data_IF_568519506024
#
_entry.id   IF_568519506024
#
_cell.length_a   1.000
_cell.length_b   1.000
_cell.length_c   1.000
_cell.angle_alpha   90.00
_cell.angle_beta   90.00
_cell.angle_gamma   90.00
#
_symmetry.space_group_name_H-M   'P 1'
#
loop_
_entity.id
_entity.type
_entity.pdbx_description
1 polymer ?
#
# COMPACT_ATOMS: atom_id res chain seq x y z
N UNK A 1 26.64 -27.50 -8.99
CA UNK A 1 26.41 -26.31 -8.66
C UNK A 1 25.74 -26.01 -7.55
N UNK A 2 26.64 -24.66 -6.82
CA UNK A 2 25.58 -23.92 -5.49
C UNK A 2 24.87 -22.86 -6.02
N UNK A 3 23.53 -22.83 -5.61
CA UNK A 3 23.00 -21.32 -5.87
C UNK A 3 22.78 -20.92 -4.45
N UNK A 4 23.27 -19.06 -3.96
CA UNK A 4 22.80 -18.86 -3.35
C UNK A 4 22.04 -17.83 -3.21
N UNK A 5 21.20 -17.43 -1.83
CA UNK A 5 20.72 -16.48 -1.92
C UNK A 5 21.47 -14.96 -1.77
N UNK A 6 20.91 -13.99 -3.10
CA UNK A 6 21.65 -12.76 -3.06
C UNK A 6 21.41 -11.85 -1.77
N UNK A 7 20.50 -12.16 -1.08
CA UNK A 7 19.49 -11.20 -0.01
C UNK A 7 19.04 -11.97 1.06
N UNK A 8 18.52 -11.17 2.38
CA UNK A 8 18.30 -12.09 3.30
C UNK A 8 16.67 -11.51 2.62
N UNK A 9 15.89 -13.03 3.20
CA UNK A 9 14.23 -12.73 2.24
C UNK A 9 13.76 -14.29 2.68
N UNK A 10 12.27 -14.43 2.29
CA UNK A 10 11.73 -15.27 1.83
C UNK A 10 11.15 -15.86 0.59
N UNK A 11 11.34 -17.14 0.73
CA UNK A 11 10.89 -18.01 -0.81
C UNK A 11 9.62 -18.06 -0.80
N UNK A 12 8.95 -17.44 -1.96
CA UNK A 12 7.35 -17.32 -1.81
C UNK A 12 7.19 -18.50 -3.11
N UNK A 13 8.34 -18.73 -4.00
CA UNK A 13 8.06 -19.77 -5.25
C UNK A 13 9.10 -20.48 -5.41
N UNK A 14 9.11 -22.06 -5.71
CA UNK A 14 10.06 -23.02 -6.28
C UNK A 14 9.85 -23.02 -7.64
N UNK A 15 10.39 -22.28 -8.72
CA UNK A 15 10.61 -22.25 -9.89
C UNK A 15 10.56 -23.51 -10.83
N UNK A 16 12.12 -24.14 -9.67
CA UNK A 16 12.15 -25.51 -10.68
C UNK A 16 12.20 -26.27 -9.30
N UNK A 17 11.88 -27.58 -9.74
CA UNK A 17 12.08 -28.68 -8.76
C UNK A 17 13.63 -29.45 -8.51
N UNK A 18 13.72 -30.48 -7.42
CA UNK A 18 15.12 -30.79 -7.00
C UNK A 18 15.18 -32.11 -8.36
N UNK A 19 16.26 -32.13 -9.10
CA UNK A 19 15.77 -32.92 -10.36
C UNK A 19 15.47 -32.96 -11.51
N UNK A 20 14.92 -31.47 -11.57
CA UNK A 20 15.03 -30.68 -12.80
C UNK A 20 16.18 -30.32 -13.42
N UNK A 21 16.09 -29.90 -15.09
CA UNK A 21 17.19 -29.47 -15.40
C UNK A 21 16.94 -28.08 -15.97
N UNK A 22 17.86 -27.05 -15.25
CA UNK A 22 17.62 -25.60 -15.02
C UNK A 22 18.78 -25.22 -16.18
N UNK A 23 18.26 -24.46 -17.23
CA UNK A 23 19.23 -23.64 -18.00
C UNK A 23 19.55 -22.77 -17.49
N UNK A 24 20.81 -22.32 -18.04
CA UNK A 24 21.53 -20.51 -17.61
C UNK A 24 20.61 -19.77 -17.78
N UNK A 25 20.22 -19.03 -16.93
CA UNK A 25 19.39 -17.59 -16.90
C UNK A 25 18.20 -18.07 -16.35
N UNK A 26 17.69 -19.17 -15.99
CA UNK A 26 16.16 -19.80 -15.74
C UNK A 26 16.09 -18.97 -14.29
N UNK A 27 15.16 -18.38 -14.14
CA UNK A 27 14.92 -18.31 -12.33
C UNK A 27 14.87 -19.70 -11.76
N UNK A 28 15.00 -20.20 -10.89
CA UNK A 28 15.13 -21.19 -9.84
C UNK A 28 14.03 -20.84 -8.66
N UNK A 29 14.12 -19.73 -8.20
CA UNK A 29 13.08 -19.00 -6.78
C UNK A 29 12.62 -18.10 -6.67
N UNK A 30 11.70 -17.87 -6.57
CA UNK A 30 11.27 -15.76 -6.09
C UNK A 30 11.57 -16.06 -4.93
N UNK A 31 12.07 -14.53 -4.47
CA UNK A 31 12.28 -14.76 -3.21
C UNK A 31 11.16 -12.87 -2.87
N UNK A 32 11.10 -12.87 -1.70
CA UNK A 32 10.69 -11.44 -1.30
C UNK A 32 11.53 -11.14 -0.03
N UNK A 33 11.83 -9.75 -0.25
CA UNK A 33 11.98 -9.05 0.62
C UNK A 33 10.93 -9.05 2.24
N UNK A 34 10.48 -9.42 3.01
CA UNK A 34 9.62 -9.23 3.81
C UNK A 34 9.47 -7.46 4.53
N UNK A 35 10.62 -7.22 4.85
CA UNK A 35 10.63 -5.39 5.36
C UNK A 35 10.03 -4.61 4.28
N UNK A 36 10.54 -5.04 2.96
CA UNK A 36 9.95 -3.83 2.06
C UNK A 36 9.31 -3.99 1.37
N UNK A 37 8.20 -3.57 2.42
CA UNK A 37 6.81 -3.55 1.86
C UNK A 37 5.72 -2.33 1.74
N UNK A 38 5.67 -2.00 0.63
CA UNK A 38 4.46 -0.68 0.23
C UNK A 38 3.18 -1.16 -0.29
N UNK A 39 2.07 -0.14 0.16
CA UNK A 39 0.80 -0.35 -0.17
C UNK A 39 1.28 0.52 -1.53
N UNK A 40 0.35 0.44 -2.97
CA UNK A 40 -0.33 0.93 -3.89
C UNK A 40 -1.99 1.22 -4.06
N UNK A 41 -2.20 2.66 -4.43
CA UNK A 41 -3.16 3.12 -4.15
C UNK A 41 -3.05 3.63 -5.41
N UNK A 42 -4.33 3.58 -5.93
CA UNK A 42 -4.81 4.22 -7.14
C UNK A 42 -6.04 5.69 -6.84
N UNK A 43 -5.12 6.64 -6.59
CA UNK A 43 -5.71 7.38 -6.23
C UNK A 43 -6.32 9.18 -7.49
N UNK A 44 -7.65 9.20 -7.05
CA UNK A 44 -8.10 10.49 -8.36
C UNK A 44 -7.74 11.46 -8.11
N UNK A 45 -7.35 12.34 -9.32
CA UNK A 45 -6.75 13.46 -9.26
C UNK A 45 -7.36 14.87 -8.53
N UNK A 46 -8.70 14.66 -8.18
CA UNK A 46 -9.35 15.50 -7.15
C UNK A 46 -9.15 15.49 -5.77
N UNK A 47 -8.86 13.97 -5.18
CA UNK A 47 -8.26 13.90 -4.29
C UNK A 47 -6.51 13.82 -4.11
N UNK A 48 -6.10 14.21 -5.04
CA UNK A 48 -4.23 14.12 -4.95
C UNK A 48 -3.58 15.33 -4.78
N UNK A 49 -4.87 16.51 -4.92
CA UNK A 49 -4.63 17.61 -4.72
C UNK A 49 -4.01 17.88 -3.38
N UNK A 50 -2.89 18.16 -3.06
CA UNK A 50 -2.65 18.36 -2.04
C UNK A 50 -1.47 17.56 -1.45
N UNK A 51 -1.75 16.40 -1.64
CA UNK A 51 -0.95 15.33 -1.05
C UNK A 51 0.86 15.59 -1.52
N UNK A 52 0.86 15.13 -0.63
CA UNK A 52 3.21 15.02 -0.84
C UNK A 52 3.36 14.12 -0.23
N UNK A 53 4.94 13.48 -0.91
CA UNK A 53 5.57 13.02 0.01
C UNK A 53 6.03 12.80 0.97
N UNK A 54 6.45 11.90 2.17
CA UNK A 54 5.79 12.34 3.68
C UNK A 54 4.93 12.47 4.70
N UNK A 55 3.24 12.42 3.56
CA UNK A 55 2.61 12.44 4.28
C UNK A 55 1.70 11.25 4.64
N UNK A 56 1.01 11.20 6.16
CA UNK A 56 0.13 10.11 6.82
C UNK A 56 -0.86 9.79 6.19
N UNK A 57 -0.98 8.84 6.54
CA UNK A 57 -2.54 7.63 5.64
C UNK A 57 -2.47 6.44 6.96
N UNK A 58 -4.11 6.51 7.33
CA UNK A 58 -4.34 5.47 8.33
C UNK A 58 -5.34 4.65 7.27
N UNK A 59 -5.05 3.41 6.98
CA UNK A 59 -5.94 2.50 6.41
C UNK A 59 -5.97 1.15 7.17
N UNK A 60 -7.28 0.83 7.17
CA UNK A 60 -7.48 -0.68 7.63
C UNK A 60 -7.30 -1.97 6.68
N UNK A 61 -7.35 -2.80 7.26
CA UNK A 61 -6.60 -4.04 6.58
C UNK A 61 -7.95 -5.42 6.83
N UNK A 62 -8.67 -5.10 6.19
CA UNK A 62 -9.43 -6.48 6.13
C UNK A 62 -9.75 -7.59 6.92
N UNK A 63 -8.57 -8.24 6.13
CA UNK A 63 -7.76 -9.39 6.18
C UNK A 63 -7.31 -9.72 7.52
N UNK A 64 -6.80 -8.46 8.56
CA UNK A 64 -6.16 -8.85 9.71
C UNK A 64 -7.92 -8.27 10.71
N UNK A 65 -8.82 -8.49 10.59
CA UNK A 65 -9.70 -8.14 11.19
C UNK A 65 -10.31 -6.49 11.09
N UNK A 66 -9.59 -5.58 10.06
CA UNK A 66 -9.82 -4.26 10.07
C UNK A 66 -8.47 -3.90 10.77
N UNK A 67 -7.49 -4.11 11.50
CA UNK A 67 -6.32 -3.53 12.04
C UNK A 67 -5.86 -2.55 11.39
N UNK A 68 -5.40 -1.10 12.05
CA UNK A 68 -5.19 -0.23 11.32
C UNK A 68 -4.15 -0.02 11.19
N UNK A 69 -3.28 0.53 9.76
CA UNK A 69 -2.10 0.78 9.62
C UNK A 69 -1.79 2.34 9.53
N UNK A 70 -0.90 2.66 10.08
CA UNK A 70 -0.31 3.60 9.85
C UNK A 70 0.81 3.52 8.68
N UNK A 71 0.68 4.53 7.45
CA UNK A 71 1.41 4.37 6.13
C UNK A 71 1.91 5.85 6.20
N UNK A 72 3.13 5.96 5.33
CA UNK A 72 3.76 6.99 4.99
C UNK A 72 3.82 7.24 3.58
N UNK A 73 3.19 8.44 2.51
CA UNK A 73 3.53 8.33 1.33
C UNK A 73 4.87 8.49 0.64
N UNK A 74 5.46 7.35 0.15
CA UNK A 74 6.54 7.15 -0.39
C UNK A 74 6.99 7.19 -1.78
N UNK A 75 5.88 7.50 -2.65
CA UNK A 75 5.79 7.70 -4.46
C UNK A 75 4.54 8.34 -4.57
N UNK A 76 5.04 9.21 -5.26
CA UNK A 76 3.35 9.59 -6.12
C UNK A 76 3.59 9.89 -7.36
N UNK A 77 2.89 9.15 -8.57
CA UNK A 77 3.72 9.17 -10.22
C UNK A 77 3.46 10.47 -10.38
N UNK A 78 4.40 10.88 -11.26
CA UNK A 78 4.19 12.11 -12.09
C UNK A 78 3.30 12.17 -13.54
N UNK A 79 2.62 11.10 -13.60
CA UNK A 79 1.72 10.99 -15.17
C UNK A 79 0.68 10.52 -14.23
N UNK A 80 -0.65 10.99 -14.62
CA UNK A 80 -2.02 9.82 -14.30
C UNK A 80 -2.04 8.78 -15.76
N UNK A 81 -2.12 7.94 -15.20
CA UNK A 81 -2.78 6.67 -15.90
C UNK A 81 -4.41 6.49 -16.35
N UNK A 82 -4.50 6.25 -17.50
CA UNK A 82 -6.26 6.85 -17.52
C UNK A 82 -6.34 4.98 -17.00
N UNK A 83 -7.52 4.73 -15.89
CA UNK A 83 -7.57 3.55 -15.10
C UNK A 83 -8.65 3.00 -15.74
N UNK A 84 -7.97 1.77 -16.10
CA UNK A 84 -8.19 0.42 -17.11
C UNK A 84 -9.80 -0.01 -16.32
N UNK A 85 -10.10 0.65 -15.40
CA UNK A 85 -11.57 0.12 -14.51
C UNK A 85 -12.79 0.32 -15.35
N UNK A 86 -13.53 -0.55 -15.82
CA UNK A 86 -14.44 0.03 -16.34
C UNK A 86 -14.81 1.15 -15.74
N UNK A 87 -15.51 2.08 -16.68
CA UNK A 87 -16.58 3.16 -16.24
C UNK A 87 -17.88 2.78 -15.70
N UNK A 88 -18.26 2.30 -14.60
CA UNK A 88 -19.35 2.17 -14.35
C UNK A 88 -20.36 3.43 -14.23
N UNK A 89 -20.65 3.87 -15.54
CA UNK A 89 -20.97 5.20 -15.80
C UNK A 89 -22.67 5.19 -14.94
N UNK A 90 -22.40 6.04 -14.10
CA UNK A 90 -23.36 6.40 -13.52
C UNK A 90 -23.51 8.47 -13.51
N UNK A 91 -23.88 8.67 -14.39
CA UNK A 91 -24.53 10.38 -15.19
C UNK A 91 -23.20 10.95 -14.72
N UNK A 92 -22.58 11.63 -16.14
CA UNK A 92 -22.35 13.24 -16.49
C UNK A 92 -20.80 13.63 -15.61
N UNK A 93 -20.08 12.60 -15.55
CA UNK A 93 -18.94 12.61 -14.83
C UNK A 93 -17.85 12.84 -15.60
N UNK A 94 -17.13 13.69 -15.94
CA UNK A 94 -15.58 13.72 -16.64
C UNK A 94 -14.62 12.32 -16.07
N UNK A 95 -14.03 11.93 -17.03
CA UNK A 95 -12.77 10.88 -16.78
C UNK A 95 -11.64 11.32 -16.12
N UNK A 96 -12.51 11.58 -14.95
CA UNK A 96 -10.97 11.92 -13.76
C UNK A 96 -9.99 10.87 -14.00
N UNK A 97 -8.66 10.94 -14.16
CA UNK A 97 -7.67 10.56 -13.83
C UNK A 97 -7.11 10.01 -12.72
N UNK A 98 -6.24 8.80 -12.65
CA UNK A 98 -5.76 8.16 -11.69
C UNK A 98 -3.81 8.09 -11.42
N UNK A 99 -4.14 8.68 -10.11
CA UNK A 99 -2.62 8.63 -10.19
C UNK A 99 -2.09 7.65 -8.98
N UNK A 100 -0.91 6.68 -9.48
CA UNK A 100 -0.29 5.65 -8.41
C UNK A 100 0.00 6.36 -7.13
N UNK A 101 -0.18 5.98 -6.40
CA UNK A 101 0.34 6.61 -4.94
C UNK A 101 1.13 5.41 -4.28
N UNK A 102 2.29 5.41 -3.42
CA UNK A 102 2.59 3.90 -2.99
C UNK A 102 3.06 4.72 -1.39
N UNK A 103 2.42 3.86 -0.58
CA UNK A 103 2.72 4.39 0.87
C UNK A 103 3.20 2.96 1.69
N UNK A 104 4.37 3.62 2.76
CA UNK A 104 5.06 2.46 3.33
C UNK A 104 4.45 2.54 4.88
N UNK A 105 4.52 1.35 5.63
CA UNK A 105 3.62 1.01 7.08
C UNK A 105 5.04 1.75 7.76
N UNK A 106 4.52 2.45 8.35
CA UNK A 106 5.49 3.47 9.94
C UNK A 106 6.10 2.51 10.68
N UNK A 107 5.56 1.72 10.82
CA UNK A 107 5.53 0.63 11.99
C UNK A 107 5.53 -1.26 11.34
N UNK A 108 6.13 -1.91 11.91
CA UNK A 108 6.20 -3.05 11.18
C UNK A 108 4.36 -3.49 11.67
N UNK A 109 3.97 -3.71 10.72
CA UNK A 109 2.57 -4.68 10.95
C UNK A 109 2.54 -6.24 11.44
N UNK A 110 1.87 -6.83 12.50
CA UNK A 110 2.10 -8.21 12.80
C UNK A 110 0.95 -8.94 11.51
N UNK A 111 1.53 -9.97 11.31
CA UNK A 111 0.65 -10.57 10.31
C UNK A 111 0.44 -10.04 8.89
N UNK A 112 0.85 -8.87 8.31
CA UNK A 112 0.97 -8.25 7.10
C UNK A 112 1.61 -9.01 6.21
N UNK A 113 0.86 -9.31 5.28
CA UNK A 113 1.80 -10.04 3.85
C UNK A 113 1.18 -9.45 2.62
N UNK A 114 2.18 -9.49 1.45
CA UNK A 114 2.36 -8.98 0.83
C UNK A 114 1.14 -9.86 -0.29
N UNK A 115 -0.39 -9.07 -1.10
CA UNK A 115 -1.32 -9.21 -1.42
C UNK A 115 -2.74 -8.84 -0.78
N UNK A 116 -2.21 -8.87 0.40
CA UNK A 116 -3.17 -8.23 1.34
C UNK A 116 -3.77 -6.93 0.67
N UNK A 117 -4.95 -6.69 1.04
CA UNK A 117 -5.92 -5.27 0.38
C UNK A 117 -5.51 -4.16 1.94
N UNK A 118 -5.40 -2.80 1.84
CA UNK A 118 -5.80 -2.24 2.87
C UNK A 118 -7.00 -0.84 2.16
N UNK A 119 -7.33 -0.80 2.90
CA UNK A 119 -8.74 0.31 2.80
C UNK A 119 -8.48 1.32 3.59
N UNK A 120 -8.15 2.40 2.67
CA UNK A 120 -7.94 4.18 3.15
C UNK A 120 -9.39 4.71 2.75
N UNK A 121 -10.10 5.28 4.33
CA UNK A 121 -11.19 6.00 3.65
C UNK A 121 -11.20 7.60 3.03
N UNK A 122 -10.99 7.74 2.34
CA UNK A 122 -10.55 9.06 1.47
C UNK A 122 -11.80 9.50 1.53
N UNK A 123 -11.49 10.68 1.32
CA UNK A 123 -12.67 12.21 1.94
C UNK A 123 -13.53 11.64 3.39
N UNK A 124 -13.16 10.82 4.32
CA UNK A 124 -13.63 11.14 5.36
C UNK A 124 -12.95 12.20 6.08
N UNK A 125 -13.62 13.45 6.54
CA UNK A 125 -12.93 13.95 7.68
C UNK A 125 -12.50 13.29 8.72
N UNK A 126 -11.46 14.06 9.21
CA UNK A 126 -10.59 13.06 10.28
C UNK A 126 -11.62 13.24 11.06
N UNK A 127 -11.89 11.98 11.34
CA UNK A 127 -12.88 11.72 12.96
C UNK A 127 -12.41 12.44 13.76
N UNK A 128 -13.31 13.87 14.60
CA UNK A 128 -12.87 14.67 15.45
C UNK A 128 -12.67 13.75 16.76
N UNK A 129 -11.44 13.67 17.21
CA UNK A 129 -10.92 13.16 18.36
C UNK A 129 -11.81 13.25 19.67
N UNK A 130 -12.52 12.14 19.93
CA UNK A 130 -13.81 12.20 20.75
C UNK A 130 -13.13 12.45 21.92
N UNK A 131 -11.78 12.85 22.70
CA UNK A 131 -11.16 13.70 23.60
C UNK A 131 -10.92 15.32 23.21
N UNK A 132 -11.16 15.75 21.81
CA UNK A 132 -10.55 17.10 21.68
C UNK A 132 -11.48 17.76 22.75
N UNK A 133 -12.74 17.63 22.52
CA UNK A 133 -13.09 18.43 24.16
C UNK A 133 -12.84 18.47 25.61
N UNK A 134 -12.34 17.26 25.54
CA UNK A 134 -11.65 17.01 27.28
C UNK A 134 -10.27 17.85 26.96
N UNK A 135 -9.36 17.84 26.36
CA UNK A 135 -8.18 18.22 26.43
C UNK A 135 -8.34 20.03 26.42
N UNK A 136 -9.45 20.46 25.22
CA UNK A 136 -9.75 21.98 25.54
C UNK A 136 -10.00 22.45 27.23
N UNK A 137 -10.71 21.47 27.45
CA UNK A 137 -11.67 21.96 29.42
C UNK A 137 -9.74 21.58 30.15
N UNK A 138 -9.17 20.83 29.81
CA UNK A 138 -7.64 20.66 30.88
C UNK A 138 -6.99 22.10 30.33
N UNK A 139 -6.66 22.65 29.56
CA UNK A 139 -5.69 23.07 28.96
C UNK A 139 -6.34 24.81 29.47
N UNK A 140 -7.24 24.98 30.05
CA UNK A 140 -7.98 26.44 30.38
C UNK A 140 -7.95 26.81 31.40
N UNK A 141 -6.75 26.28 32.34
CA UNK A 141 -6.46 26.85 33.69
C UNK A 141 -5.56 26.85 34.09
#
# INVERSE_FOLDING_TARGET
ARVRAPMDGEIVEHVVNAGELAAAGMPIVTMIDPEDRWVTFSVREDWLGGMKLGDRLAGGVPALNGAEVEMEVSYLAPLGDFATWRATSIAGGFDLKTFEVRARPVAPVEGLRPGMSVVVPWGAEPRPDPLAWLRRLLTDR
#
